data_IF_200333873557
#
_entry.id   IF_200333873557
#
_cell.length_a   1.000
_cell.length_b   1.000
_cell.length_c   1.000
_cell.angle_alpha   90.00
_cell.angle_beta   90.00
_cell.angle_gamma   90.00
#
_symmetry.space_group_name_H-M   'P 1'
#
loop_
_entity.id
_entity.type
_entity.pdbx_description
1 polymer ?
#
# COMPACT_ATOMS: atom_id res chain seq x y z
N UNK A 1 -28.38 2.04 -7.67
CA UNK A 1 -27.15 2.20 -9.09
C UNK A 1 -26.17 0.74 -8.43
N UNK A 2 -26.13 -0.49 -9.54
CA UNK A 2 -25.26 -1.71 -9.34
C UNK A 2 -23.90 -1.47 -9.04
N UNK A 3 -24.53 -2.21 -7.49
CA UNK A 3 -22.65 -2.76 -7.31
C UNK A 3 -22.64 -4.29 -8.19
N UNK A 4 -21.52 -3.35 -9.70
CA UNK A 4 -21.25 -4.89 -9.97
C UNK A 4 -19.96 -5.51 -9.14
N UNK A 5 -20.27 -6.89 -9.12
CA UNK A 5 -19.50 -7.78 -8.32
C UNK A 5 -18.22 -7.52 -8.58
N UNK A 6 -17.34 -7.19 -9.58
CA UNK A 6 -15.88 -7.10 -10.17
C UNK A 6 -15.56 -6.02 -9.44
N UNK A 7 -16.37 -4.52 -9.38
CA UNK A 7 -16.20 -3.80 -8.73
C UNK A 7 -15.59 -3.67 -7.16
N UNK A 8 -16.64 -4.86 -6.60
CA UNK A 8 -16.85 -5.17 -5.27
C UNK A 8 -15.38 -5.48 -4.64
N UNK A 9 -14.61 -6.80 -5.64
CA UNK A 9 -13.64 -7.49 -5.79
C UNK A 9 -12.59 -6.99 -6.02
N UNK A 10 -12.54 -5.61 -6.72
CA UNK A 10 -11.37 -4.66 -6.80
C UNK A 10 -11.07 -3.82 -5.50
N UNK A 11 -12.64 -3.01 -5.05
CA UNK A 11 -12.15 -2.22 -3.73
C UNK A 11 -11.67 -3.39 -2.74
N UNK A 12 -12.05 -4.10 -2.82
CA UNK A 12 -11.47 -5.43 -1.49
C UNK A 12 -10.18 -5.98 -1.70
N UNK A 13 -9.16 -5.80 -2.96
CA UNK A 13 -7.99 -5.86 -2.75
C UNK A 13 -7.43 -4.72 -2.70
N UNK A 14 -7.87 -3.92 -3.58
CA UNK A 14 -6.90 -2.93 -2.90
C UNK A 14 -6.65 -2.52 -1.39
N UNK A 15 -7.84 -2.11 -0.74
CA UNK A 15 -8.12 -2.57 0.58
C UNK A 15 -6.79 -3.34 1.02
N UNK A 16 -6.76 -4.37 1.18
CA UNK A 16 -6.00 -5.50 1.09
C UNK A 16 -4.53 -5.29 0.80
N UNK A 17 -4.45 -4.50 -0.21
CA UNK A 17 -2.49 -4.04 -1.20
C UNK A 17 -2.56 -2.67 0.13
N UNK A 18 -2.58 -1.83 0.29
CA UNK A 18 -2.73 -0.53 1.16
C UNK A 18 -2.69 -1.06 2.73
N UNK A 19 -3.49 -1.85 2.84
CA UNK A 19 -3.47 -2.64 4.33
C UNK A 19 -1.71 -3.42 4.43
N UNK A 20 -1.72 -3.70 3.43
CA UNK A 20 -0.44 -4.92 4.26
C UNK A 20 0.71 -4.20 3.57
N UNK A 21 0.75 -3.05 2.55
CA UNK A 21 1.73 -1.51 2.82
C UNK A 21 2.30 -1.16 4.19
N UNK A 22 1.02 -0.68 4.43
CA UNK A 22 1.09 0.38 5.74
C UNK A 22 1.77 -1.08 6.77
N UNK A 23 1.16 -1.89 6.75
CA UNK A 23 1.56 -2.60 7.94
C UNK A 23 3.26 -2.72 7.79
N UNK A 24 3.39 -3.43 6.57
CA UNK A 24 4.67 -3.52 6.25
C UNK A 24 6.05 -2.65 6.87
N UNK A 25 5.32 -1.05 6.39
CA UNK A 25 6.58 -0.13 6.40
C UNK A 25 6.28 0.38 7.80
N UNK A 26 5.46 0.20 8.57
CA UNK A 26 5.38 0.32 9.84
C UNK A 26 6.14 -0.32 10.71
N UNK A 27 6.28 -1.56 10.37
CA UNK A 27 7.02 -2.57 10.98
C UNK A 27 8.38 -2.48 11.06
N UNK A 28 9.00 -2.12 9.53
CA UNK A 28 9.83 -1.97 9.18
C UNK A 28 10.46 -0.94 8.16
N UNK A 29 10.54 0.11 8.31
CA UNK A 29 10.38 1.57 7.65
C UNK A 29 12.16 1.60 7.02
N UNK A 30 13.22 0.08 6.36
CA UNK A 30 14.24 -0.17 5.94
C UNK A 30 13.33 -0.37 4.34
N UNK A 31 12.06 -1.11 4.14
CA UNK A 31 11.37 -1.42 3.21
C UNK A 31 11.22 -0.43 2.30
N UNK A 32 10.87 1.19 2.93
CA UNK A 32 10.36 2.09 2.21
C UNK A 32 11.65 2.51 0.84
N UNK A 33 11.09 3.71 0.18
CA UNK A 33 12.19 4.24 -1.12
C UNK A 33 13.34 4.69 -0.24
N UNK A 34 14.33 5.35 0.05
CA UNK A 34 15.43 6.09 0.94
C UNK A 34 14.92 7.48 0.74
N UNK A 35 14.81 8.15 -0.13
CA UNK A 35 14.12 9.57 -0.29
C UNK A 35 13.03 9.80 1.13
N UNK A 36 11.69 8.51 1.19
CA UNK A 36 10.79 8.53 2.07
C UNK A 36 11.10 8.30 3.54
N UNK A 37 12.01 7.07 3.45
CA UNK A 37 12.95 7.18 4.85
C UNK A 37 13.17 7.76 5.28
N UNK A 38 14.06 8.68 4.65
CA UNK A 38 15.23 9.47 5.59
C UNK A 38 14.38 10.80 6.16
N UNK A 39 13.09 11.13 5.40
CA UNK A 39 12.29 12.10 6.16
C UNK A 39 11.34 11.70 6.80
N UNK A 40 11.31 10.56 7.31
CA UNK A 40 10.37 9.72 7.98
C UNK A 40 10.15 9.99 9.38
N UNK A 41 8.91 10.91 9.78
CA UNK A 41 8.83 11.46 11.09
C UNK A 41 9.05 10.24 12.57
N UNK A 42 9.98 10.21 13.52
CA UNK A 42 10.30 9.91 14.66
C UNK A 42 8.70 8.98 15.17
N UNK A 43 8.07 10.15 15.74
CA UNK A 43 7.03 10.48 16.72
C UNK A 43 5.41 10.10 15.88
N UNK A 44 4.54 10.05 16.27
CA UNK A 44 3.21 9.58 16.04
C UNK A 44 2.80 11.10 16.60
N UNK A 45 1.20 11.00 15.48
CA UNK A 45 1.13 10.14 14.48
C UNK A 45 1.55 11.01 13.35
N UNK A 46 2.49 11.70 13.78
CA UNK A 46 3.24 12.03 12.11
C UNK A 46 3.88 10.91 10.88
N UNK A 47 4.52 10.18 11.85
CA UNK A 47 5.32 8.71 11.49
C UNK A 47 4.08 7.90 10.54
N UNK A 48 3.01 7.95 11.06
CA UNK A 48 1.59 7.54 10.50
C UNK A 48 1.36 7.88 9.12
N UNK A 49 1.06 8.97 9.46
CA UNK A 49 0.78 9.77 8.20
C UNK A 49 1.59 10.41 7.26
N UNK A 50 3.18 9.95 7.16
CA UNK A 50 4.28 9.61 6.34
C UNK A 50 3.64 8.47 5.95
N UNK A 51 4.13 7.74 6.30
CA UNK A 51 3.39 6.30 5.74
C UNK A 51 2.29 6.13 4.58
N UNK A 52 1.44 6.96 5.59
CA UNK A 52 -0.13 6.80 4.01
C UNK A 52 0.13 7.88 3.31
N UNK A 53 0.50 8.92 3.63
CA UNK A 53 0.85 9.93 2.26
C UNK A 53 1.73 8.88 1.27
N UNK A 54 2.35 8.49 1.51
CA UNK A 54 3.98 7.43 0.58
C UNK A 54 2.60 6.33 -0.23
N UNK A 55 1.72 6.02 0.53
CA UNK A 55 1.36 4.97 0.04
C UNK A 55 0.20 5.49 -1.06
N UNK A 56 -0.59 6.81 -0.35
CA UNK A 56 -1.76 7.32 -1.32
C UNK A 56 -1.26 8.04 -2.84
N UNK A 57 0.33 8.63 -2.53
CA UNK A 57 1.08 8.84 -3.80
C UNK A 57 1.24 8.12 -4.35
N UNK A 58 1.34 6.65 -4.45
CA UNK A 58 1.37 5.51 -5.69
C UNK A 58 0.36 5.33 -6.30
N UNK A 59 0.76 4.82 -7.99
CA UNK A 59 0.00 4.47 -8.61
C UNK A 59 -0.62 3.12 -8.70
N UNK A 60 -1.91 2.51 -9.07
CA UNK A 60 -1.96 1.17 -9.02
C UNK A 60 -0.86 0.06 -9.03
N UNK A 61 -0.29 0.04 -10.25
CA UNK A 61 1.00 -0.93 -10.94
C UNK A 61 2.11 -0.60 -10.07
N UNK A 62 2.10 0.29 -9.30
CA UNK A 62 3.25 0.35 -8.64
C UNK A 62 3.23 -0.04 -7.00
N UNK A 63 2.05 0.33 -6.67
CA UNK A 63 1.72 -0.54 -5.00
C UNK A 63 1.55 -1.91 -5.43
N UNK A 64 1.07 -2.36 -6.45
CA UNK A 64 0.85 -4.05 -6.65
C UNK A 64 2.70 -4.25 -6.76
N UNK A 65 3.30 -3.73 -7.36
CA UNK A 65 4.84 -4.40 -7.27
C UNK A 65 5.41 -3.76 -5.88
N UNK A 66 5.15 -3.13 -5.35
CA UNK A 66 6.09 -3.12 -4.26
C UNK A 66 5.30 -3.81 -3.04
N UNK A 67 4.05 -4.30 -3.43
CA UNK A 67 3.34 -5.12 -2.18
C UNK A 67 4.31 -6.94 -2.73
N UNK A 68 3.83 -7.29 -4.02
CA UNK A 68 4.94 -8.20 -3.80
C UNK A 68 6.40 -8.39 -3.75
N UNK A 69 7.15 -7.13 -3.66
CA UNK A 69 8.24 -7.45 -3.58
C UNK A 69 8.54 -7.43 -2.09
N UNK A 70 8.00 -6.66 -0.60
CA UNK A 70 7.90 -6.28 0.88
C UNK A 70 6.79 -6.97 1.68
N UNK A 71 5.53 -7.30 0.85
CA UNK A 71 4.52 -8.42 1.64
C UNK A 71 4.70 -9.71 1.44
N UNK A 72 4.21 -9.83 -0.29
CA UNK A 72 4.22 -11.37 -0.86
C UNK A 72 3.45 -11.04 -1.79
N UNK A 73 3.62 -12.83 -2.48
CA UNK A 73 2.40 -12.29 -3.70
C UNK A 73 1.17 -12.53 -3.50
N UNK A 74 0.55 -11.81 -4.66
CA UNK A 74 -1.43 -11.22 -4.38
C UNK A 74 -1.76 -11.73 -5.57
N UNK A 75 -3.30 -12.06 -5.42
CA UNK A 75 -3.69 -13.10 -6.42
C UNK A 75 -4.70 -11.69 -7.11
N UNK A 76 -4.50 -11.44 -7.99
CA UNK A 76 -5.29 -10.22 -8.91
C UNK A 76 -6.52 -11.18 -9.71
N UNK A 77 -7.72 -10.24 -9.56
CA UNK A 77 -8.76 -10.68 -10.48
C UNK A 77 -8.33 -10.16 -12.09
N UNK A 78 -8.94 -10.92 -12.97
CA UNK A 78 -8.48 -10.57 -14.26
C UNK A 78 -9.27 -9.14 -15.15
N UNK A 79 -7.84 -8.88 -15.61
CA UNK A 79 -8.41 -7.34 -16.01
C UNK A 79 -7.37 -5.94 -15.10
N UNK A 80 -6.50 -6.72 -13.80
CA UNK A 80 -5.49 -5.73 -13.46
C UNK A 80 -4.23 -5.94 -14.32
#
# INVERSE_FOLDING_TARGET
LYHHPHQLAAAEMAHGVIAGLYAAYAADPALMPQDWRETLPADEPWRSRHIADFIAGMTDRYAISRYREVVGPIELPEGF
#
